data_IF_369220469327
#
_entry.id   IF_369220469327
#
_cell.length_a   1.000
_cell.length_b   1.000
_cell.length_c   1.000
_cell.angle_alpha   90.00
_cell.angle_beta   90.00
_cell.angle_gamma   90.00
#
_symmetry.space_group_name_H-M   'P 1'
#
loop_
_entity.id
_entity.type
_entity.pdbx_description
1 polymer ?
#
# COMPACT_ATOMS: atom_id res chain seq x y z
N UNK A 1 7.84 -9.09 16.88
CA UNK A 1 7.73 -10.47 16.91
C UNK A 1 7.02 -10.35 14.79
N UNK A 2 8.37 -10.54 14.33
CA UNK A 2 8.36 -10.93 12.43
C UNK A 2 7.25 -11.26 12.13
N UNK A 3 6.20 -10.90 11.45
CA UNK A 3 5.42 -11.40 10.39
C UNK A 3 6.01 -12.58 9.23
N UNK A 4 5.78 -13.60 9.62
CA UNK A 4 6.51 -14.89 8.21
C UNK A 4 5.84 -14.61 6.96
N UNK A 5 4.98 -14.56 7.00
CA UNK A 5 3.37 -14.16 5.90
C UNK A 5 4.05 -12.74 5.49
N UNK A 6 4.83 -11.61 5.79
CA UNK A 6 4.87 -10.00 5.14
C UNK A 6 6.28 -10.57 4.84
N UNK A 7 7.65 -11.98 5.25
CA UNK A 7 8.29 -11.78 4.65
C UNK A 7 8.45 -12.34 3.85
N UNK A 8 7.63 -13.77 3.73
CA UNK A 8 7.30 -14.86 2.42
C UNK A 8 7.29 -13.69 1.07
N UNK A 9 5.77 -12.78 1.41
CA UNK A 9 5.54 -11.96 0.40
C UNK A 9 6.43 -10.85 0.53
N UNK A 10 7.37 -10.29 0.63
CA UNK A 10 8.40 -9.16 0.14
C UNK A 10 9.74 -9.88 -0.66
N UNK A 11 9.85 -11.80 -0.24
CA UNK A 11 10.58 -11.97 -1.02
C UNK A 11 10.17 -12.10 -2.98
N UNK A 12 8.68 -12.75 -2.23
CA UNK A 12 7.95 -13.13 -3.80
C UNK A 12 7.27 -12.34 -5.05
N UNK A 13 7.93 -11.10 -4.05
CA UNK A 13 7.70 -9.59 -4.74
C UNK A 13 8.68 -9.11 -5.74
N UNK A 14 10.06 -9.54 -5.04
CA UNK A 14 11.16 -9.04 -5.36
C UNK A 14 11.65 -9.70 -6.61
N UNK A 15 10.85 -10.70 -6.79
CA UNK A 15 11.30 -12.11 -7.61
C UNK A 15 10.86 -11.70 -9.05
N UNK A 16 9.53 -11.45 -9.16
CA UNK A 16 8.58 -10.73 -10.10
C UNK A 16 8.92 -10.18 -11.06
N UNK A 17 9.96 -9.30 -10.71
CA UNK A 17 10.24 -8.20 -12.14
C UNK A 17 9.17 -7.33 -12.59
N UNK A 18 8.30 -6.74 -11.67
CA UNK A 18 7.65 -6.30 -12.45
C UNK A 18 7.73 -4.59 -12.07
N UNK A 19 7.28 -3.88 -13.52
CA UNK A 19 7.84 -2.82 -13.35
C UNK A 19 7.63 -1.16 -12.21
N UNK A 20 6.75 -1.96 -11.43
CA UNK A 20 6.76 -0.43 -10.17
C UNK A 20 7.68 -1.32 -8.69
N UNK A 21 8.25 -0.47 -8.24
CA UNK A 21 9.32 -0.85 -7.17
C UNK A 21 8.31 -0.51 -5.93
N UNK A 22 7.77 -1.84 -5.27
CA UNK A 22 7.49 -1.46 -4.43
C UNK A 22 8.73 -2.32 -3.18
N UNK A 23 8.71 -1.37 -1.46
CA UNK A 23 10.32 -1.58 -0.39
C UNK A 23 9.28 -2.24 0.29
N UNK A 24 9.64 -3.06 1.69
CA UNK A 24 8.76 -3.57 2.55
C UNK A 24 10.07 -3.14 3.44
N UNK A 25 9.52 -2.55 4.90
CA UNK A 25 9.89 -2.33 6.07
C UNK A 25 9.46 -3.18 7.07
N UNK A 26 10.24 -2.79 7.99
CA UNK A 26 9.70 -3.46 9.22
C UNK A 26 10.50 -2.03 10.43
N UNK A 27 9.64 -1.06 11.00
CA UNK A 27 9.64 -0.31 12.72
C UNK A 27 9.26 -1.07 13.86
N UNK A 28 10.26 -1.04 14.77
CA UNK A 28 10.10 -1.29 15.97
C UNK A 28 9.63 -0.24 16.78
N UNK A 29 8.17 -0.31 17.15
CA UNK A 29 7.71 0.92 17.96
C UNK A 29 7.66 1.13 18.75
N UNK A 30 8.52 0.06 19.63
CA UNK A 30 8.68 -0.15 21.35
C UNK A 30 9.54 1.37 21.74
N UNK A 31 10.56 1.74 20.41
CA UNK A 31 11.76 2.28 20.89
C UNK A 31 11.40 3.52 20.22
N UNK A 32 10.42 3.56 19.46
CA UNK A 32 9.93 4.84 18.47
C UNK A 32 8.77 5.49 18.79
N UNK A 33 8.27 6.36 19.99
CA UNK A 33 7.10 6.21 20.37
C UNK A 33 6.63 7.84 19.75
N UNK A 34 7.45 8.47 19.26
CA UNK A 34 6.89 9.71 18.69
C UNK A 34 6.29 8.97 17.47
N UNK A 35 6.95 8.10 16.13
CA UNK A 35 6.43 7.95 15.00
C UNK A 35 5.32 7.05 15.28
N UNK A 36 5.20 5.97 16.68
CA UNK A 36 3.50 5.12 16.90
C UNK A 36 2.80 6.57 17.28
N UNK A 37 2.66 7.56 17.51
CA UNK A 37 2.03 8.49 18.24
C UNK A 37 1.31 9.55 16.60
N UNK A 38 2.70 9.99 16.11
CA UNK A 38 2.26 10.41 14.47
C UNK A 38 1.26 9.48 13.42
N UNK A 39 1.74 8.26 13.87
CA UNK A 39 0.79 7.20 12.59
C UNK A 39 -0.51 6.59 13.30
N UNK A 40 -0.60 7.04 14.55
CA UNK A 40 -1.66 6.08 15.28
C UNK A 40 -2.12 5.16 15.61
N UNK A 41 -0.35 4.75 15.62
CA UNK A 41 -0.56 3.18 16.05
C UNK A 41 -1.16 2.70 17.48
N UNK A 42 -2.27 2.07 17.70
CA UNK A 42 -2.32 1.43 18.87
C UNK A 42 -2.45 -0.21 18.98
N UNK A 43 -2.24 -0.55 17.88
CA UNK A 43 -2.28 -2.49 17.98
C UNK A 43 -0.91 -2.88 17.46
N UNK A 44 -0.87 -3.83 17.66
CA UNK A 44 0.68 -4.41 16.65
C UNK A 44 0.24 -5.66 16.20
N UNK A 45 0.81 -5.95 15.19
CA UNK A 45 1.44 -5.09 14.03
C UNK A 45 0.46 -4.49 13.58
N UNK A 46 0.53 -3.46 13.01
CA UNK A 46 -0.29 -2.38 12.61
C UNK A 46 0.72 -2.51 11.11
N UNK A 47 -0.03 -2.38 9.67
CA UNK A 47 0.48 -2.27 8.47
C UNK A 47 -0.18 -1.51 7.33
N UNK A 48 1.09 -0.26 7.56
CA UNK A 48 0.64 0.93 6.67
C UNK A 48 0.98 0.85 4.89
N UNK A 49 0.66 0.94 4.06
CA UNK A 49 1.23 1.05 2.98
C UNK A 49 1.35 2.52 2.26
N UNK A 50 2.56 3.28 1.59
CA UNK A 50 2.69 4.07 1.61
C UNK A 50 2.48 4.32 -0.09
N UNK A 51 1.47 5.33 -0.60
CA UNK A 51 1.68 5.42 -2.15
C UNK A 51 2.92 6.47 -2.55
N UNK A 52 3.48 6.27 -3.68
CA UNK A 52 4.58 7.44 -3.93
C UNK A 52 4.39 8.38 -4.93
N UNK A 53 3.11 8.14 -5.36
CA UNK A 53 2.39 9.74 -5.72
C UNK A 53 2.19 10.70 -4.97
N UNK A 54 1.58 10.58 -3.64
CA UNK A 54 1.36 11.16 -2.79
C UNK A 54 2.35 12.61 -2.47
N UNK A 55 3.70 12.52 -2.93
CA UNK A 55 4.78 13.33 -2.34
C UNK A 55 4.46 14.71 -3.27
N UNK A 56 4.05 14.89 -4.14
CA UNK A 56 3.71 16.19 -5.12
C UNK A 56 2.95 16.89 -4.12
N UNK A 57 1.94 16.61 -3.41
CA UNK A 57 0.92 17.68 -2.64
C UNK A 57 1.69 18.21 -1.37
N UNK A 58 2.54 17.39 -0.68
CA UNK A 58 3.41 17.44 0.20
C UNK A 58 2.80 16.98 1.44
N UNK A 59 2.08 15.99 1.30
CA UNK A 59 1.38 14.88 2.25
C UNK A 59 1.90 13.76 2.00
N UNK A 60 2.34 12.84 2.22
CA UNK A 60 2.65 11.31 2.46
C UNK A 60 1.00 10.58 2.53
N UNK A 61 0.33 10.65 1.93
CA UNK A 61 -0.55 9.54 1.32
C UNK A 61 -0.17 8.40 1.56
N UNK A 62 -1.08 7.80 3.37
CA UNK A 62 -0.70 6.19 3.37
C UNK A 62 -2.13 5.36 3.44
N UNK A 63 -2.32 4.10 3.95
CA UNK A 63 -3.31 3.56 3.83
C UNK A 63 -3.20 2.24 4.79
N UNK A 64 -3.96 1.95 5.61
CA UNK A 64 -3.70 1.12 6.52
C UNK A 64 -4.27 -0.12 6.16
N UNK A 65 -3.85 -1.37 6.23
CA UNK A 65 -3.96 -2.39 5.85
C UNK A 65 -4.83 -3.35 6.89
N UNK A 66 -6.00 -3.66 6.86
CA UNK A 66 -6.61 -4.64 7.63
C UNK A 66 -7.28 -5.46 7.18
N UNK A 67 -6.69 -5.90 5.85
CA UNK A 67 -6.96 -7.24 5.33
C UNK A 67 -6.70 -8.64 6.16
N UNK A 68 -6.76 -9.75 5.29
CA UNK A 68 -6.00 -11.33 5.78
C UNK A 68 -4.45 -11.33 5.75
N UNK A 69 -4.20 -11.83 6.39
CA UNK A 69 -2.11 -11.90 6.94
C UNK A 69 -1.77 -13.04 6.19
N UNK A 70 -1.95 -13.17 4.88
CA UNK A 70 -1.25 -14.18 4.27
C UNK A 70 -0.38 -13.58 3.12
N UNK A 71 0.27 -14.95 2.74
CA UNK A 71 1.69 -14.17 1.67
C UNK A 71 0.34 -13.81 0.27
N UNK A 72 0.08 -14.56 -0.22
CA UNK A 72 -1.53 -13.88 -0.91
C UNK A 72 -2.04 -12.68 -1.11
N UNK A 73 -3.02 -12.60 0.21
CA UNK A 73 -3.32 -11.37 0.51
C UNK A 73 -2.77 -10.41 0.35
N UNK A 74 -1.57 -10.18 0.79
CA UNK A 74 -1.03 -9.35 1.09
C UNK A 74 -0.13 -9.31 -0.36
N UNK A 75 -0.39 -9.81 -1.52
CA UNK A 75 0.73 -9.42 -3.26
C UNK A 75 -0.52 -9.29 -3.56
N UNK A 76 -2.05 -9.49 -3.73
CA UNK A 76 -2.97 -9.11 -4.31
C UNK A 76 -3.75 -7.30 -3.56
N UNK A 77 -2.99 -7.11 -2.61
CA UNK A 77 -3.33 -5.94 -2.52
C UNK A 77 -2.28 -4.66 -2.86
N UNK A 78 -0.98 -5.05 -2.94
CA UNK A 78 0.09 -4.60 -3.61
C UNK A 78 0.13 -4.63 -5.33
N UNK A 79 -0.82 -5.88 -5.56
CA UNK A 79 -1.14 -5.59 -7.47
C UNK A 79 -2.44 -4.63 -7.34
N UNK A 80 -3.33 -4.30 -6.31
CA UNK A 80 -4.62 -3.30 -6.57
C UNK A 80 -4.07 -2.09 -6.43
N UNK A 81 -3.08 -1.99 -5.98
CA UNK A 81 -2.83 -0.20 -5.24
C UNK A 81 -1.55 -0.31 -6.30
N UNK A 82 -0.84 -0.92 -6.85
CA UNK A 82 0.39 -0.74 -7.82
C UNK A 82 -0.26 -0.23 -9.26
N UNK A 83 -1.11 -1.31 -9.51
CA UNK A 83 -1.97 -1.01 -10.27
C UNK A 83 -2.34 -0.01 -11.49
N UNK A 84 -1.86 0.35 -12.86
CA UNK A 84 -2.74 1.78 -13.23
C UNK A 84 -4.10 2.35 -13.04
N UNK A 85 -4.84 2.38 -11.85
CA UNK A 85 -6.53 2.77 -11.60
C UNK A 85 -6.40 3.94 -12.53
N UNK A 86 -5.78 4.75 -13.47
CA UNK A 86 -5.93 5.83 -14.24
C UNK A 86 -6.52 5.43 -15.45
N UNK A 87 -7.71 5.03 -16.00
CA UNK A 87 -8.34 5.64 -17.25
C UNK A 87 -8.17 6.75 -17.83
N UNK A 88 -7.62 6.84 -18.65
CA UNK A 88 -7.79 8.17 -19.25
C UNK A 88 -8.53 8.74 -19.98
N UNK A 89 -9.26 9.42 -19.06
CA UNK A 89 -10.84 9.74 -19.69
C UNK A 89 -10.34 11.05 -20.76
N UNK A 90 -11.01 11.07 -22.37
CA UNK A 90 -10.45 12.04 -23.02
C UNK A 90 -11.52 13.32 -23.20
N UNK A 91 -12.83 12.87 -22.12
CA UNK A 91 -13.84 13.88 -22.54
C UNK A 91 -14.57 13.82 -21.32
N UNK A 92 -15.11 14.79 -20.46
CA UNK A 92 -16.17 15.40 -18.96
C UNK A 92 -17.39 14.07 -19.86
N UNK A 93 -17.68 14.15 -21.73
CA UNK A 93 -18.90 13.17 -21.98
C UNK A 93 -18.71 11.97 -22.11
N UNK A 94 -17.69 11.45 -21.77
CA UNK A 94 -17.15 10.21 -22.12
C UNK A 94 -17.25 9.61 -20.53
N UNK A 95 -17.00 10.99 -19.40
CA UNK A 95 -17.22 9.94 -18.01
C UNK A 95 -18.58 9.82 -17.61
N UNK A 96 -19.50 11.27 -17.76
CA UNK A 96 -21.32 10.83 -17.90
C UNK A 96 -21.43 9.94 -18.32
N UNK A 97 -21.54 9.52 -19.88
CA UNK A 97 -21.92 8.61 -20.50
C UNK A 97 -21.48 6.86 -20.07
N UNK A 98 -20.49 7.32 -18.60
CA UNK A 98 -20.22 5.59 -18.20
C UNK A 98 -20.24 5.66 -16.44
N UNK A 99 -20.85 7.01 -15.93
CA UNK A 99 -21.72 7.02 -14.61
C UNK A 99 -22.83 6.81 -14.40
N UNK A 100 -23.54 6.49 -15.89
CA UNK A 100 -24.88 6.42 -15.78
C UNK A 100 -25.59 4.56 -16.29
N UNK A 101 -24.26 3.55 -16.27
CA UNK A 101 -24.23 2.51 -16.42
C UNK A 101 -24.35 1.53 -15.31
#
# INVERSE_FOLDING_TARGET
KTMPEFVAASGSWDSKGRGTRVRFGEVECTTNKELRERLDVHSYPTIIMWAAAAQSSGQALHYTYNGVRTQEAFLDYIEFMTRENVEKVNSMQEMEARSER
#
